data_IF_556964761800
#
_entry.id   IF_556964761800
#
_cell.length_a   1.000
_cell.length_b   1.000
_cell.length_c   1.000
_cell.angle_alpha   90.00
_cell.angle_beta   90.00
_cell.angle_gamma   90.00
#
_symmetry.space_group_name_H-M   'P 1'
#
loop_
_entity.id
_entity.type
_entity.pdbx_description
1 polymer ?
#
# COMPACT_ATOMS: atom_id res chain seq x y z
N UNK A 1 12.50 12.63 -0.64
CA UNK A 1 12.42 14.41 -1.03
C UNK A 1 11.33 14.59 -0.09
N UNK A 2 12.02 15.58 0.90
CA UNK A 2 10.95 16.61 1.45
C UNK A 2 10.75 17.83 0.53
N UNK A 3 9.75 18.07 0.22
CA UNK A 3 9.08 19.25 -0.37
C UNK A 3 8.95 20.35 0.18
N UNK A 4 9.64 21.25 -0.49
CA UNK A 4 9.95 22.56 -0.13
C UNK A 4 8.59 23.51 0.52
N UNK A 5 8.70 24.37 1.12
CA UNK A 5 7.48 24.87 2.18
C UNK A 5 6.63 26.08 0.71
N UNK A 6 7.74 26.39 -0.04
CA UNK A 6 7.56 27.24 -0.92
C UNK A 6 6.30 26.44 -2.46
N UNK A 7 6.97 25.08 -2.49
CA UNK A 7 6.44 24.15 -3.20
C UNK A 7 4.58 23.91 -3.06
N UNK A 8 4.83 23.90 -1.51
CA UNK A 8 3.46 23.54 -1.19
C UNK A 8 2.86 24.56 -1.01
N UNK A 9 3.17 25.66 -0.60
CA UNK A 9 2.21 27.18 -1.05
C UNK A 9 1.93 27.32 -2.35
N UNK A 10 2.45 27.01 -3.73
CA UNK A 10 2.41 27.03 -5.35
C UNK A 10 1.37 26.07 -5.34
N UNK A 11 1.35 24.88 -4.72
CA UNK A 11 0.82 23.84 -5.10
C UNK A 11 -0.75 24.17 -4.56
N UNK A 12 -1.02 24.23 -3.20
CA UNK A 12 -1.88 24.91 -2.42
C UNK A 12 -2.87 26.11 -3.14
N UNK A 13 -2.31 27.34 -3.48
CA UNK A 13 -2.53 28.22 -4.33
C UNK A 13 -3.37 28.11 -5.93
N UNK A 14 -2.97 27.06 -6.03
CA UNK A 14 -3.05 26.84 -7.27
C UNK A 14 -4.91 25.84 -7.30
N UNK A 15 -4.40 24.99 -6.51
CA UNK A 15 -5.82 24.31 -6.24
C UNK A 15 -6.86 24.90 -5.91
N UNK A 16 -6.15 25.54 -4.77
CA UNK A 16 -7.30 26.53 -4.29
C UNK A 16 -7.96 27.47 -5.47
N UNK A 17 -7.63 27.81 -5.86
CA UNK A 17 -8.44 28.81 -7.00
C UNK A 17 -8.95 28.01 -8.12
N UNK A 18 -8.04 26.78 -8.51
CA UNK A 18 -9.16 25.75 -9.54
C UNK A 18 -10.69 25.33 -8.68
N UNK A 19 -10.72 25.03 -7.73
CA UNK A 19 -11.66 24.56 -6.82
C UNK A 19 -12.95 25.87 -6.71
N UNK A 20 -12.36 27.22 -6.37
CA UNK A 20 -13.14 28.40 -6.00
C UNK A 20 -13.65 28.63 -7.69
N UNK A 21 -13.02 28.21 -8.80
CA UNK A 21 -13.69 28.52 -10.51
C UNK A 21 -14.52 27.31 -10.86
N UNK A 22 -14.52 26.24 -9.59
CA UNK A 22 -15.29 24.82 -9.74
C UNK A 22 -16.80 25.63 -9.19
N UNK A 23 -16.76 26.90 -8.23
CA UNK A 23 -17.90 26.90 -7.20
C UNK A 23 -17.51 26.33 -5.70
N UNK A 24 -16.34 26.32 -5.51
CA UNK A 24 -16.42 25.86 -4.11
C UNK A 24 -16.00 27.00 -3.23
N UNK A 25 -16.54 26.97 -2.22
CA UNK A 25 -16.28 27.94 -0.90
C UNK A 25 -15.29 27.82 -0.08
N UNK A 26 -14.00 28.88 0.11
CA UNK A 26 -13.17 29.10 1.51
C UNK A 26 -13.87 28.96 2.77
N UNK A 27 -14.02 27.91 3.32
CA UNK A 27 -14.19 28.24 4.47
C UNK A 27 -13.11 29.25 5.92
N UNK A 28 -13.86 29.79 6.81
CA UNK A 28 -12.83 30.14 8.06
C UNK A 28 -11.93 29.46 8.91
N UNK A 29 -12.05 27.93 8.36
CA UNK A 29 -11.21 27.13 8.96
C UNK A 29 -10.10 26.58 8.10
N UNK A 30 -9.16 26.32 9.39
CA UNK A 30 -7.63 25.47 8.73
C UNK A 30 -7.47 24.20 8.61
N UNK A 31 -6.95 23.51 8.44
CA UNK A 31 -6.21 22.12 8.44
C UNK A 31 -5.38 21.95 9.48
N UNK A 32 -5.66 21.05 10.45
CA UNK A 32 -4.94 21.36 11.77
C UNK A 32 -3.39 21.01 11.26
N UNK A 33 -3.26 19.92 9.67
CA UNK A 33 -1.95 19.53 9.69
C UNK A 33 -1.47 20.21 8.78
N UNK A 34 -1.58 20.94 7.92
CA UNK A 34 -0.60 21.99 7.17
C UNK A 34 -1.16 23.60 7.03
N UNK A 35 -1.66 23.98 8.04
CA UNK A 35 -2.61 25.50 8.06
C UNK A 35 -3.15 25.94 6.28
N UNK A 36 -3.36 25.07 5.80
CA UNK A 36 -3.78 25.51 4.25
C UNK A 36 -5.36 26.00 4.98
N UNK A 37 -6.28 27.08 3.98
CA UNK A 37 -7.57 26.72 4.79
C UNK A 37 -8.53 25.73 3.95
N UNK A 38 -9.74 25.54 4.69
CA UNK A 38 -10.64 23.70 4.05
C UNK A 38 -11.63 24.76 3.02
N UNK A 39 -12.30 23.82 2.05
CA UNK A 39 -13.10 24.21 1.41
C UNK A 39 -14.39 23.26 1.10
N UNK A 40 -15.34 24.08 0.79
CA UNK A 40 -16.45 22.94 1.15
C UNK A 40 -17.34 23.19 -0.36
N UNK A 41 -18.29 22.08 -0.70
CA UNK A 41 -18.69 22.11 -2.01
C UNK A 41 -19.71 22.14 -2.25
N UNK A 42 -20.99 23.01 -1.27
CA UNK A 42 -22.27 22.91 -0.76
C UNK A 42 -22.51 24.28 -0.11
N UNK A 43 -23.49 24.01 0.66
CA UNK A 43 -24.31 24.89 1.72
C UNK A 43 -23.41 24.23 2.85
N UNK A 44 -23.16 23.38 3.78
CA UNK A 44 -22.63 22.55 4.32
C UNK A 44 -21.28 23.04 5.01
N UNK A 45 -21.12 23.99 5.64
CA UNK A 45 -19.66 24.84 6.11
C UNK A 45 -19.30 23.20 7.27
N UNK A 46 -19.56 22.48 7.76
CA UNK A 46 -18.97 21.46 7.93
C UNK A 46 -18.58 20.11 7.47
N UNK A 47 -18.63 20.54 6.60
CA UNK A 47 -18.05 19.11 5.63
C UNK A 47 -16.67 19.61 4.62
N UNK A 48 -15.90 20.89 5.30
CA UNK A 48 -14.71 20.98 4.92
C UNK A 48 -13.69 20.32 4.07
N UNK A 49 -13.27 20.14 3.16
CA UNK A 49 -11.83 19.46 2.44
C UNK A 49 -10.40 20.00 2.56
N UNK A 50 -9.71 19.85 3.12
CA UNK A 50 -8.18 20.53 2.87
C UNK A 50 -7.95 20.13 1.19
N UNK A 51 -6.77 21.14 0.97
CA UNK A 51 -6.75 21.19 -0.98
C UNK A 51 -5.16 20.17 -0.78
N UNK A 52 -4.76 20.39 0.07
CA UNK A 52 -3.41 19.64 0.36
C UNK A 52 -3.75 17.70 0.70
N UNK A 53 -4.55 17.90 2.02
CA UNK A 53 -4.61 16.99 2.69
C UNK A 53 -6.26 15.91 2.13
N UNK A 54 -6.91 16.21 1.86
CA UNK A 54 -7.58 15.77 0.94
C UNK A 54 -9.52 15.64 2.38
N UNK A 55 -10.37 15.08 1.77
CA UNK A 55 -10.97 14.46 2.68
C UNK A 55 -11.15 13.26 4.24
N UNK A 56 -10.60 14.41 5.17
CA UNK A 56 -9.77 13.79 6.45
C UNK A 56 -8.47 13.35 6.20
N UNK A 57 -7.30 13.43 7.28
CA UNK A 57 -6.32 13.06 7.09
C UNK A 57 -6.38 11.32 6.86
N UNK A 58 -5.80 11.00 6.12
CA UNK A 58 -5.68 9.47 5.74
C UNK A 58 -4.22 9.53 6.63
N UNK A 59 -4.51 8.72 7.87
CA UNK A 59 -2.95 8.74 9.09
C UNK A 59 -1.81 8.33 8.25
N UNK A 60 -0.69 9.29 7.81
CA UNK A 60 0.25 8.41 7.21
C UNK A 60 0.82 7.54 7.85
N UNK A 61 1.32 6.48 7.22
CA UNK A 61 1.95 5.07 7.84
C UNK A 61 3.07 5.95 8.21
N UNK A 62 3.69 5.10 9.40
CA UNK A 62 5.61 5.59 9.24
C UNK A 62 6.15 4.27 8.90
N UNK A 63 6.77 3.86 8.01
CA UNK A 63 7.88 3.31 7.81
C UNK A 63 7.73 2.19 8.46
N UNK A 64 8.17 2.23 9.86
CA UNK A 64 7.52 1.24 10.95
C UNK A 64 6.67 0.18 10.87
N UNK A 65 5.45 1.18 10.66
CA UNK A 65 3.78 0.94 10.83
C UNK A 65 3.72 0.41 9.54
N UNK A 66 4.35 0.33 8.47
CA UNK A 66 4.06 -0.40 7.09
C UNK A 66 4.47 -1.37 7.20
N UNK A 67 5.84 -1.55 7.60
CA UNK A 67 6.94 -3.11 7.70
C UNK A 67 6.09 -3.78 8.48
N UNK A 68 5.07 -3.58 9.98
CA UNK A 68 4.78 -3.88 10.61
C UNK A 68 3.20 -4.51 9.57
N UNK A 69 2.76 -3.63 8.94
CA UNK A 69 1.19 -4.05 8.29
C UNK A 69 1.56 -4.97 7.44
N UNK A 70 3.14 -5.13 6.54
CA UNK A 70 3.09 -5.79 5.82
C UNK A 70 3.14 -7.10 5.91
N UNK A 71 4.38 -6.89 7.15
CA UNK A 71 4.36 -8.63 8.40
C UNK A 71 2.51 -9.58 8.75
N UNK A 72 2.05 -8.51 9.27
CA UNK A 72 0.72 -8.89 9.67
C UNK A 72 -0.30 -9.47 7.91
N UNK A 73 -0.05 -8.82 7.05
CA UNK A 73 -0.32 -9.38 5.63
C UNK A 73 -0.23 -10.82 5.56
N UNK A 74 1.35 -10.93 6.03
CA UNK A 74 1.54 -12.25 5.29
C UNK A 74 1.34 -13.09 6.41
N UNK A 75 1.38 -12.76 8.10
CA UNK A 75 0.50 -13.56 9.19
C UNK A 75 -1.11 -14.02 8.63
N UNK A 76 -1.71 -12.81 8.06
CA UNK A 76 -3.06 -13.36 8.07
C UNK A 76 -3.66 -13.93 6.65
N UNK A 77 -2.88 -13.80 5.82
CA UNK A 77 -2.87 -14.89 4.64
C UNK A 77 -2.00 -16.50 4.95
N UNK A 78 -1.51 -16.78 5.78
CA UNK A 78 -1.71 -18.43 6.30
C UNK A 78 -2.68 -18.65 7.20
N UNK A 79 -2.87 -17.97 7.92
CA UNK A 79 -4.59 -18.30 8.56
C UNK A 79 -5.90 -18.15 7.49
N UNK A 80 -5.41 -18.17 6.51
CA UNK A 80 -6.69 -17.96 5.59
C UNK A 80 -7.59 -16.50 5.52
N UNK A 81 -7.10 -15.79 5.86
CA UNK A 81 -7.38 -14.34 5.20
C UNK A 81 -7.33 -13.80 3.77
N UNK A 82 -8.10 -13.42 3.01
CA UNK A 82 -8.27 -12.83 1.84
C UNK A 82 -7.84 -11.44 1.73
N UNK A 83 -6.69 -10.98 0.92
CA UNK A 83 -6.66 -9.35 0.47
C UNK A 83 -8.01 -8.75 -0.38
N UNK A 84 -8.38 -7.89 0.04
CA UNK A 84 -9.34 -7.60 -1.21
C UNK A 84 -9.01 -6.46 -1.89
N UNK A 85 -9.41 -6.84 -3.49
CA UNK A 85 -8.71 -5.79 -4.69
C UNK A 85 -9.38 -4.26 -4.94
N UNK A 86 -10.42 -4.60 -3.85
CA UNK A 86 -11.36 -3.02 -4.53
C UNK A 86 -11.30 -2.19 -3.17
N UNK A 87 -11.28 -3.18 -1.81
CA UNK A 87 -11.74 -2.00 -0.49
C UNK A 87 -10.04 -1.25 0.12
N UNK A 88 -10.21 -0.21 0.27
CA UNK A 88 -8.71 0.02 0.89
C UNK A 88 -9.71 1.20 2.25
N UNK A 89 -9.04 0.79 3.78
CA UNK A 89 -8.72 1.32 4.72
C UNK A 89 -8.78 3.19 4.78
N UNK A 90 -9.96 3.69 5.14
CA UNK A 90 -10.38 5.12 5.18
C UNK A 90 -9.58 5.55 5.54
N UNK A 91 -9.18 5.59 7.13
CA UNK A 91 -7.76 6.06 7.78
C UNK A 91 -6.46 5.81 7.25
N UNK A 92 -5.90 4.84 7.05
CA UNK A 92 -4.59 4.38 6.09
C UNK A 92 -4.60 4.08 4.87
N UNK A 93 -5.18 3.91 4.17
CA UNK A 93 -5.63 3.70 2.70
C UNK A 93 -4.76 2.26 2.80
N UNK A 94 -4.42 1.67 3.82
CA UNK A 94 -3.55 0.07 3.37
C UNK A 94 -5.04 -0.84 2.89
N UNK A 95 -4.90 -1.93 2.16
CA UNK A 95 -6.12 -2.79 1.81
C UNK A 95 -6.47 -3.47 2.75
N UNK A 96 -7.78 -3.78 2.48
CA UNK A 96 -8.20 -4.44 3.71
C UNK A 96 -8.37 -6.18 3.85
N UNK A 97 -8.62 -6.90 4.47
CA UNK A 97 -8.45 -8.29 4.84
C UNK A 97 -9.85 -8.97 5.17
N UNK A 98 -10.16 -9.58 4.80
CA UNK A 98 -11.75 -10.65 4.56
C UNK A 98 -11.21 -11.99 5.45
N UNK A 99 -11.84 -12.26 6.33
CA UNK A 99 -12.13 -13.98 6.40
C UNK A 99 -13.80 -14.31 7.11
N UNK A 100 -14.24 -15.21 5.91
CA UNK A 100 -15.70 -15.02 6.07
C UNK A 100 -16.54 -13.94 6.40
N UNK A 101 -17.30 -13.64 7.34
CA UNK A 101 -17.64 -12.06 6.82
C UNK A 101 -16.87 -11.18 7.74
N UNK A 102 -15.90 -11.55 8.30
CA UNK A 102 -15.06 -10.14 8.96
C UNK A 102 -14.58 -9.36 7.91
N UNK A 103 -14.38 -8.35 7.93
CA UNK A 103 -13.76 -7.36 6.65
C UNK A 103 -12.57 -6.63 8.02
N UNK A 104 -11.38 -6.48 7.80
CA UNK A 104 -10.83 -5.42 8.79
C UNK A 104 -9.18 -5.05 8.28
N UNK A 105 -9.13 -3.84 8.81
CA UNK A 105 -7.60 -3.15 8.04
C UNK A 105 -6.18 -3.85 8.43
N UNK A 106 -5.17 -4.24 7.79
CA UNK A 106 -4.46 -4.44 8.08
C UNK A 106 -3.54 -4.13 9.15
N UNK A 107 -3.37 -2.26 9.13
CA UNK A 107 -2.90 -1.64 10.04
C UNK A 107 -3.89 -0.90 11.15
N UNK A 108 -4.96 -1.04 10.79
CA UNK A 108 -6.22 -0.27 11.93
C UNK A 108 -6.59 -1.07 12.84
N UNK A 109 -6.83 -2.65 12.28
CA UNK A 109 -7.21 -3.64 12.79
C UNK A 109 -9.01 -3.71 12.78
N UNK A 110 -9.77 -3.97 13.51
CA UNK A 110 -11.76 -4.01 13.18
C UNK A 110 -11.66 -3.23 13.09
N UNK A 111 -12.46 -2.59 11.74
CA UNK A 111 -13.15 -1.68 11.45
C UNK A 111 -14.25 -1.66 12.12
N UNK A 112 -14.97 -1.45 13.11
CA UNK A 112 -16.06 -1.17 14.17
C UNK A 112 -17.28 -0.78 13.05
N UNK A 113 -18.15 -1.27 12.64
CA UNK A 113 -18.74 -1.04 11.54
C UNK A 113 -19.82 0.24 13.07
N UNK A 114 -20.01 1.92 11.90
CA UNK A 114 -20.30 2.30 12.54
C UNK A 114 -22.16 2.04 13.30
N UNK A 115 -21.88 2.00 14.59
CA UNK A 115 -22.57 1.51 15.68
C UNK A 115 -23.57 2.64 15.78
N UNK A 116 -24.88 2.75 14.98
CA UNK A 116 -25.54 3.72 15.34
C UNK A 116 -26.76 3.20 16.72
N UNK A 117 -26.23 3.64 17.54
CA UNK A 117 -27.31 3.68 19.03
C UNK A 117 -27.72 5.31 18.71
N UNK A 118 -28.91 3.92 18.80
CA UNK A 118 -30.14 4.60 18.83
C UNK A 118 -30.61 5.33 20.13
N UNK A 119 -30.22 6.43 20.81
CA UNK A 119 -30.27 6.61 21.89
C UNK A 119 -32.06 7.52 22.35
N UNK A 120 -33.06 6.82 22.74
CA UNK A 120 -33.99 7.74 23.11
C UNK A 120 -33.78 8.59 24.24
N UNK A 121 -33.77 9.51 23.93
CA UNK A 121 -34.19 10.87 24.49
C UNK A 121 -35.26 11.08 25.16
N UNK A 122 -35.25 11.15 26.30
CA UNK A 122 -36.82 11.08 26.59
C UNK A 122 -37.01 12.82 26.32
N UNK A 123 -38.75 13.04 26.16
CA UNK A 123 -38.94 14.41 25.84
C UNK A 123 -38.49 15.69 26.06
N UNK A 124 -38.36 15.61 27.25
CA UNK A 124 -38.02 16.98 28.27
C UNK A 124 -36.35 16.69 28.41
N UNK A 125 -35.60 16.22 28.21
CA UNK A 125 -34.04 15.98 28.00
C UNK A 125 -33.16 17.46 28.27
N UNK A 126 -32.31 17.89 28.86
CA UNK A 126 -31.88 19.06 29.49
C UNK A 126 -30.62 18.80 29.71
N UNK A 127 -29.88 19.39 28.34
CA UNK A 127 -28.70 19.20 28.67
C UNK A 127 -27.80 20.34 29.15
N UNK A 128 -28.46 20.91 29.96
CA UNK A 128 -27.43 21.27 31.40
C UNK A 128 -28.05 21.06 32.14
N UNK A 129 -28.38 20.06 32.53
CA UNK A 129 -28.68 18.79 33.68
C UNK A 129 -27.51 17.92 33.88
N UNK A 130 -26.64 17.99 34.19
CA UNK A 130 -24.78 16.78 34.72
C UNK A 130 -25.39 15.94 34.75
N UNK A 131 -26.55 15.09 35.50
CA UNK A 131 -27.17 14.01 36.08
C UNK A 131 -27.80 13.40 34.49
N UNK A 132 -28.33 14.07 33.79
CA UNK A 132 -29.33 13.63 32.49
C UNK A 132 -27.93 13.54 31.39
N UNK A 133 -26.96 14.06 31.45
CA UNK A 133 -25.72 14.02 30.71
C UNK A 133 -25.02 12.39 31.07
N UNK A 134 -24.75 12.25 32.04
CA UNK A 134 -24.45 11.03 33.07
C UNK A 134 -25.29 9.84 32.74
N UNK A 135 -26.31 10.08 32.89
CA UNK A 135 -27.44 9.17 33.01
C UNK A 135 -27.40 8.55 30.77
N UNK A 136 -27.08 9.43 30.31
CA UNK A 136 -27.32 8.92 29.01
C UNK A 136 -25.56 8.53 28.28
N UNK A 137 -24.65 8.81 28.73
CA UNK A 137 -23.18 7.86 29.07
C UNK A 137 -23.40 6.41 29.51
N UNK A 138 -23.94 6.43 30.69
CA UNK A 138 -24.11 5.19 31.16
C UNK A 138 -25.03 4.45 30.62
N UNK A 139 -25.97 5.15 29.34
CA UNK A 139 -27.08 4.13 28.25
C UNK A 139 -26.26 3.60 26.90
N UNK A 140 -24.87 4.91 26.72
CA UNK A 140 -24.11 4.62 25.46
C UNK A 140 -23.36 3.43 25.97
N UNK A 141 -22.24 3.39 27.06
CA UNK A 141 -21.82 2.30 27.68
C UNK A 141 -22.17 1.05 27.41
N UNK A 142 -23.60 0.98 27.89
CA UNK A 142 -24.34 -0.13 28.74
C UNK A 142 -24.50 -0.56 27.21
N UNK A 143 -25.00 0.22 25.75
CA UNK A 143 -25.51 -0.28 24.76
C UNK A 143 -24.04 -0.81 23.96
N UNK A 144 -23.22 -0.45 23.78
CA UNK A 144 -21.11 -0.69 23.57
C UNK A 144 -20.84 -1.44 23.93
N UNK A 145 -20.77 -2.08 25.47
CA UNK A 145 -20.74 -3.70 26.09
C UNK A 145 -21.35 -4.57 25.88
N UNK A 146 -22.38 -4.30 25.65
CA UNK A 146 -23.84 -5.36 24.63
C UNK A 146 -22.77 -5.84 23.05
N UNK A 147 -22.70 -4.58 22.78
CA UNK A 147 -21.94 -4.71 21.18
C UNK A 147 -20.93 -5.86 20.88
N UNK A 148 -19.86 -5.36 21.93
CA UNK A 148 -18.36 -6.06 21.76
C UNK A 148 -18.43 -7.23 22.68
N UNK A 149 -19.59 -7.77 23.20
CA UNK A 149 -19.12 -9.23 23.90
C UNK A 149 -19.72 -10.18 22.11
N UNK A 150 -18.00 -10.57 21.65
CA UNK A 150 -17.31 -11.42 20.83
C UNK A 150 -18.56 -12.42 21.39
N UNK A 151 -19.34 -13.49 20.75
CA UNK A 151 -19.64 -14.77 21.42
C UNK A 151 -18.06 -14.93 21.64
N UNK A 152 -18.03 -16.29 22.63
CA UNK A 152 -16.68 -16.83 23.10
C UNK A 152 -16.78 -17.80 21.76
N UNK A 153 -15.71 -17.84 21.19
CA UNK A 153 -15.35 -18.56 20.18
C UNK A 153 -15.85 -20.22 20.92
N UNK A 154 -16.10 -21.16 19.89
CA UNK A 154 -16.08 -22.26 21.00
C UNK A 154 -15.00 -22.83 20.93
N UNK A 155 -15.06 -23.16 22.32
CA UNK A 155 -13.42 -24.39 22.29
C UNK A 155 -13.31 -25.34 21.31
N UNK A 156 -12.15 -25.42 20.48
CA UNK A 156 -11.77 -26.55 19.46
C UNK A 156 -11.50 -27.55 20.31
N UNK A 157 -12.73 -28.19 20.79
CA UNK A 157 -12.35 -29.75 21.48
C UNK A 157 -11.56 -30.46 20.56
N UNK A 158 -10.53 -31.07 21.05
CA UNK A 158 -9.46 -32.09 21.47
C UNK A 158 -9.59 -32.62 20.15
N UNK A 159 -8.66 -32.18 19.04
CA UNK A 159 -8.31 -33.78 18.08
C UNK A 159 -7.56 -34.46 18.82
N UNK A 160 -7.92 -35.83 18.39
CA UNK A 160 -7.38 -36.85 18.67
C UNK A 160 -5.44 -37.17 18.09
N UNK A 161 -4.68 -37.20 18.85
CA UNK A 161 -3.55 -38.14 18.70
C UNK A 161 -3.52 -38.75 17.39
N UNK A 162 -2.79 -38.24 16.48
CA UNK A 162 -2.48 -39.07 15.00
C UNK A 162 -0.82 -39.87 15.29
N UNK A 163 -0.62 -40.64 15.16
CA UNK A 163 0.60 -41.67 14.90
C UNK A 163 2.08 -40.26 14.68
N UNK A 164 3.05 -40.67 15.01
CA UNK A 164 4.31 -40.74 14.86
C UNK A 164 4.71 -41.10 13.58
N UNK A 165 4.99 -40.26 12.93
CA UNK A 165 5.53 -40.72 11.30
C UNK A 165 7.21 -40.45 11.31
N UNK A 166 8.02 -41.03 11.62
CA UNK A 166 9.18 -40.88 11.92
C UNK A 166 9.91 -40.66 10.17
N UNK A 167 10.52 -39.49 10.11
CA UNK A 167 10.53 -39.05 8.88
C UNK A 167 12.21 -39.02 9.03
N UNK A 168 12.98 -39.81 8.51
CA UNK A 168 14.88 -39.91 8.30
C UNK A 168 14.72 -39.09 7.77
N UNK A 169 16.06 -38.02 7.87
CA UNK A 169 16.73 -37.38 7.09
C UNK A 169 17.48 -37.60 5.90
N UNK A 170 16.98 -37.34 4.64
CA UNK A 170 18.08 -37.70 3.66
C UNK A 170 19.48 -37.33 4.16
N UNK A 171 20.78 -37.53 4.42
CA UNK A 171 22.14 -36.86 4.32
C UNK A 171 22.24 -37.19 3.09
N UNK A 172 22.89 -36.03 2.54
CA UNK A 172 23.31 -34.95 1.16
C UNK A 172 24.97 -35.28 1.36
N UNK A 173 26.22 -35.35 0.82
CA UNK A 173 27.19 -35.15 1.17
C UNK A 173 27.97 -34.03 0.41
N UNK A 174 28.26 -33.69 1.05
CA UNK A 174 29.33 -32.28 0.27
C UNK A 174 29.64 -33.25 -0.37
N UNK A 175 30.79 -32.16 -1.74
CA UNK A 175 31.45 -32.40 -3.01
C UNK A 175 31.82 -31.14 -3.95
N UNK A 176 31.78 -30.28 -3.35
CA UNK A 176 32.47 -28.94 -4.75
C UNK A 176 33.99 -28.88 -4.88
N UNK A 177 34.10 -29.97 -5.49
CA UNK A 177 35.55 -30.07 -6.01
C UNK A 177 35.74 -28.40 -7.40
N UNK A 178 36.95 -28.12 -6.60
CA UNK A 178 37.82 -27.00 -7.70
C UNK A 178 37.90 -27.65 -9.09
N UNK A 179 37.57 -27.31 -10.50
CA UNK A 179 38.11 -27.63 -11.20
C UNK A 179 38.41 -26.32 -11.86
N UNK A 180 39.76 -25.83 -12.36
CA UNK A 180 40.03 -25.00 -13.04
C UNK A 180 40.53 -25.35 -14.09
N UNK A 181 39.34 -24.86 -15.81
CA UNK A 181 40.52 -25.27 -16.81
C UNK A 181 39.64 -23.75 -17.38
N UNK A 182 40.93 -23.42 -18.18
CA UNK A 182 40.95 -22.59 -18.77
C UNK A 182 40.03 -22.33 -20.30
N UNK A 183 39.63 -20.86 -20.41
CA UNK A 183 38.81 -20.31 -21.85
C UNK A 183 39.85 -20.20 -22.86
N UNK A 184 39.58 -21.33 -24.25
CA UNK A 184 40.76 -20.48 -25.30
C UNK A 184 39.75 -19.56 -26.02
N UNK A 185 40.48 -19.04 -26.85
CA UNK A 185 39.87 -17.31 -27.77
C UNK A 185 39.02 -18.44 -28.88
N UNK A 186 38.23 -17.68 -29.00
CA UNK A 186 36.93 -17.62 -30.26
C UNK A 186 37.43 -16.20 -30.82
N UNK A 187 37.64 -16.16 -32.46
CA UNK A 187 37.15 -14.98 -32.88
C UNK A 187 35.60 -14.21 -33.54
N UNK A 188 36.22 -13.25 -33.74
CA UNK A 188 35.22 -12.32 -34.94
C UNK A 188 34.51 -12.90 -36.19
N UNK A 189 33.56 -11.92 -36.05
CA UNK A 189 32.43 -11.92 -37.21
C UNK A 189 31.40 -13.10 -37.87
N UNK A 190 30.39 -13.05 -37.17
CA UNK A 190 29.39 -12.94 -38.68
C UNK A 190 28.02 -12.01 -38.38
N UNK A 191 28.39 -11.37 -39.62
CA UNK A 191 27.15 -10.41 -39.53
C UNK A 191 25.93 -11.06 -40.05
N UNK A 192 25.21 -11.02 -39.62
CA UNK A 192 23.60 -11.67 -39.96
C UNK A 192 22.55 -10.05 -39.97
N UNK A 193 22.53 -10.19 -41.20
CA UNK A 193 21.86 -9.32 -42.10
C UNK A 193 20.04 -9.75 -42.44
N UNK A 194 19.14 -8.66 -41.18
CA UNK A 194 17.93 -9.09 -41.11
C UNK A 194 17.22 -8.28 -42.35
N UNK A 195 16.26 -8.62 -43.10
CA UNK A 195 15.29 -7.47 -43.52
C UNK A 195 14.47 -6.77 -43.42
N UNK A 196 14.67 -5.74 -44.30
CA UNK A 196 13.53 -4.28 -44.03
C UNK A 196 12.21 -4.46 -43.25
N UNK A 197 11.88 -3.33 -42.00
CA UNK A 197 10.76 -2.72 -41.95
C UNK A 197 9.12 -2.86 -42.27
N UNK A 198 8.86 -2.89 -41.33
CA UNK A 198 7.36 -2.14 -41.05
C UNK A 198 7.18 -0.74 -40.72
N UNK A 199 6.42 0.09 -41.43
CA UNK A 199 6.57 1.72 -40.79
C UNK A 199 6.50 2.05 -39.57
N UNK A 200 6.73 2.96 -39.09
CA UNK A 200 7.34 3.32 -37.99
C UNK A 200 6.07 4.22 -37.37
N UNK A 201 5.39 3.47 -36.26
CA UNK A 201 4.67 4.08 -35.72
C UNK A 201 5.57 4.50 -34.41
N UNK A 202 4.86 5.61 -33.75
CA UNK A 202 6.00 6.30 -32.35
C UNK A 202 5.44 5.38 -30.99
N UNK A 203 6.33 4.60 -30.65
CA UNK A 203 6.37 3.60 -29.55
C UNK A 203 6.60 4.39 -28.05
N UNK A 204 5.87 4.73 -27.34
CA UNK A 204 6.26 5.48 -26.50
C UNK A 204 7.75 4.44 -25.32
N UNK A 205 7.84 5.50 -24.51
CA UNK A 205 9.44 5.02 -23.97
C UNK A 205 8.93 4.21 -22.89
N UNK A 206 7.58 3.69 -22.74
CA UNK A 206 7.26 2.78 -21.68
C UNK A 206 6.97 1.16 -22.32
N UNK A 207 6.74 1.72 -23.94
CA UNK A 207 6.89 -0.14 -24.44
C UNK A 207 8.30 -0.67 -24.96
N UNK A 208 9.30 0.15 -24.81
CA UNK A 208 10.36 -0.11 -25.30
C UNK A 208 11.27 -0.34 -23.98
N UNK A 209 10.42 0.01 -22.86
CA UNK A 209 10.89 -0.62 -21.65
C UNK A 209 10.54 -1.90 -21.13
N UNK A 210 9.87 -2.49 -21.86
CA UNK A 210 9.30 -3.45 -21.37
C UNK A 210 9.65 -5.02 -22.28
N UNK A 211 9.80 -4.25 -23.95
CA UNK A 211 10.31 -5.30 -24.93
C UNK A 211 11.83 -5.80 -24.63
N UNK A 212 12.90 -4.81 -24.00
CA UNK A 212 14.11 -5.05 -23.52
C UNK A 212 14.09 -5.89 -21.89
N UNK A 213 13.18 -5.56 -20.94
CA UNK A 213 13.49 -6.73 -19.66
C UNK A 213 12.73 -7.92 -20.33
N UNK A 214 11.92 -8.17 -21.63
CA UNK A 214 11.19 -9.60 -21.17
C UNK A 214 12.68 -10.58 -21.80
N UNK A 215 13.36 -10.18 -22.91
CA UNK A 215 14.51 -10.56 -23.00
C UNK A 215 15.63 -11.06 -22.19
N UNK A 216 15.87 -9.69 -21.20
CA UNK A 216 16.98 -10.34 -20.33
C UNK A 216 16.43 -10.97 -19.25
N UNK A 217 15.39 -11.46 -18.82
CA UNK A 217 14.35 -12.48 -18.29
C UNK A 217 14.81 -13.55 -18.75
N UNK A 218 14.59 -13.40 -19.74
CA UNK A 218 14.97 -15.29 -20.37
C UNK A 218 16.31 -15.28 -20.58
N UNK A 219 17.70 -14.44 -20.18
CA UNK A 219 18.74 -14.56 -20.15
C UNK A 219 18.90 -14.93 -18.53
N UNK A 220 18.45 -15.31 -17.95
CA UNK A 220 18.27 -15.32 -16.49
C UNK A 220 18.14 -14.24 -15.44
N UNK A 221 18.22 -12.76 -16.11
CA UNK A 221 18.57 -11.82 -15.43
C UNK A 221 17.36 -11.40 -14.16
N UNK A 222 17.40 -10.96 -13.00
CA UNK A 222 16.99 -10.46 -12.32
C UNK A 222 16.61 -9.51 -12.05
N UNK A 223 15.00 -8.96 -11.81
CA UNK A 223 14.59 -7.87 -11.66
C UNK A 223 14.51 -6.95 -10.15
N UNK A 224 15.29 -5.97 -10.20
CA UNK A 224 15.25 -5.42 -8.48
C UNK A 224 14.06 -4.69 -8.24
N UNK A 225 13.71 -4.98 -7.09
CA UNK A 225 12.11 -4.50 -7.07
C UNK A 225 12.19 -3.17 -6.25
N UNK A 226 13.14 -2.51 -5.93
CA UNK A 226 13.59 -1.26 -4.82
C UNK A 226 14.90 -0.46 -5.98
N UNK A 227 15.20 -0.30 -7.14
CA UNK A 227 15.91 0.04 -7.87
C UNK A 227 15.46 0.42 -9.03
N UNK A 228 15.57 1.91 -9.32
CA UNK A 228 15.04 2.43 -10.56
C UNK A 228 16.11 3.66 -11.05
N UNK A 229 16.91 3.52 -12.31
CA UNK A 229 17.58 4.43 -12.95
C UNK A 229 17.23 5.88 -12.91
N UNK A 230 17.95 6.62 -12.78
CA UNK A 230 17.75 8.09 -12.92
C UNK A 230 16.54 8.38 -14.19
N UNK A 231 16.46 7.66 -15.22
CA UNK A 231 15.59 7.99 -16.01
C UNK A 231 14.49 7.20 -15.85
N UNK A 232 14.21 6.58 -14.42
CA UNK A 232 12.67 5.88 -13.86
C UNK A 232 12.69 4.92 -14.39
N UNK A 233 13.57 4.32 -15.01
CA UNK A 233 13.46 2.88 -15.91
C UNK A 233 14.16 1.91 -14.79
N UNK A 234 13.17 0.62 -14.84
CA UNK A 234 13.83 -0.34 -13.84
C UNK A 234 14.98 -1.11 -14.01
N UNK A 235 15.37 -1.44 -12.63
CA UNK A 235 16.87 -2.11 -12.64
C UNK A 235 16.96 -3.44 -12.94
N UNK A 236 18.09 -4.33 -13.60
CA UNK A 236 18.15 -5.43 -13.54
C UNK A 236 19.45 -6.06 -13.20
N UNK A 237 19.75 -7.16 -12.60
CA UNK A 237 21.43 -7.63 -12.59
C UNK A 237 21.35 -8.91 -13.23
N UNK A 238 22.22 -8.64 -13.85
CA UNK A 238 22.44 -10.02 -14.81
C UNK A 238 22.86 -11.57 -13.99
N UNK A 239 22.99 -12.46 -14.08
CA UNK A 239 23.48 -13.92 -13.50
C UNK A 239 24.79 -13.34 -13.25
N UNK A 240 25.20 -14.13 -12.17
CA UNK A 240 26.33 -14.06 -11.55
C UNK A 240 26.98 -12.62 -11.53
N UNK A 241 26.34 -11.38 -11.92
CA UNK A 241 27.00 -10.10 -11.53
C UNK A 241 26.24 -9.12 -9.96
N UNK A 242 27.10 -8.63 -10.01
CA UNK A 242 26.61 -7.16 -8.70
C UNK A 242 26.43 -6.54 -9.03
N UNK A 243 26.61 -6.09 -10.20
CA UNK A 243 26.32 -4.78 -11.08
C UNK A 243 24.84 -4.70 -11.41
N UNK A 244 24.06 -3.94 -11.26
CA UNK A 244 22.61 -3.73 -11.56
C UNK A 244 22.45 -2.66 -12.85
N UNK A 245 22.02 -2.58 -13.38
CA UNK A 245 21.80 -1.85 -14.90
C UNK A 245 20.42 -1.66 -15.33
N UNK A 246 20.29 -0.46 -15.76
CA UNK A 246 19.21 -0.21 -16.04
C UNK A 246 18.63 -0.62 -17.99
N UNK A 247 17.52 -1.29 -17.54
CA UNK A 247 16.85 -1.71 -18.64
C UNK A 247 16.92 -1.41 -20.28
N UNK A 248 16.71 0.30 -19.73
CA UNK A 248 16.82 1.36 -20.93
C UNK A 248 18.38 1.30 -21.67
N UNK A 249 18.51 1.02 -22.41
CA UNK A 249 19.76 1.25 -23.08
C UNK A 249 20.29 2.07 -23.58
N UNK A 250 19.13 3.57 -24.06
CA UNK A 250 19.55 5.07 -23.76
C UNK A 250 19.71 5.77 -22.40
N UNK A 251 19.46 4.99 -21.08
CA UNK A 251 20.27 5.43 -20.10
C UNK A 251 21.91 5.76 -19.76
N UNK A 252 22.46 6.24 -20.56
CA UNK A 252 23.83 6.52 -20.92
C UNK A 252 24.50 6.52 -19.34
N UNK A 253 24.13 6.79 -18.44
CA UNK A 253 24.02 7.07 -17.16
C UNK A 253 24.37 5.25 -16.33
N UNK A 254 25.48 5.21 -15.85
CA UNK A 254 25.91 4.01 -14.81
C UNK A 254 25.03 4.69 -13.35
N UNK A 255 24.23 4.03 -13.27
CA UNK A 255 23.74 4.34 -11.68
C UNK A 255 24.45 3.53 -11.14
N UNK A 256 24.92 4.01 -9.55
CA UNK A 256 25.60 3.87 -8.56
C UNK A 256 24.52 2.75 -7.65
#
# INVERSE_FOLDING_TARGET
AVESEAEKRDRATREIGKRVMEGWRILDKKCDDCEVPMLTQGKDDDKGECVLCGKGQKKVLTEEERDRAVSEIGRRMLDGWKLEDEDCCEVCDLRMCSKGDKKECVACGPVLPPVNVNLELPPNFDFSDPKALEALLLQVQKKTSTANQVPPTPALSEQKEVDKVNISAPNTPNRYGSNSNNYPNTPSSMQMQYPNTPSAVPVTNEEMSMIGAEQKIREGWTMMSRAYCDCGGPMMRAPNSREAMCVNVHCVNSCY
#
